data_IF_527358751376
#
_entry.id   IF_527358751376
#
_cell.length_a   1.000
_cell.length_b   1.000
_cell.length_c   1.000
_cell.angle_alpha   90.00
_cell.angle_beta   90.00
_cell.angle_gamma   90.00
#
_symmetry.space_group_name_H-M   'P 1'
#
loop_
_entity.id
_entity.type
_entity.pdbx_description
1 polymer ?
#
# COMPACT_ATOMS: atom_id res chain seq x y z
N UNK A 1 -27.68 -7.72 -8.86
CA UNK A 1 -27.02 -7.56 -7.91
C UNK A 1 -26.81 -9.18 -7.79
N UNK A 2 -25.57 -9.95 -7.15
CA UNK A 2 -25.59 -10.93 -6.46
C UNK A 2 -25.89 -12.22 -7.35
N UNK A 3 -25.78 -12.44 -8.85
CA UNK A 3 -25.91 -13.30 -9.51
C UNK A 3 -25.49 -14.90 -9.62
N UNK A 4 -24.17 -14.55 -8.50
CA UNK A 4 -23.70 -15.99 -8.72
C UNK A 4 -23.80 -16.33 -6.98
N UNK A 5 -24.48 -15.66 -6.21
CA UNK A 5 -24.35 -15.68 -4.53
C UNK A 5 -24.65 -16.79 -4.24
N UNK A 6 -24.31 -17.43 -3.11
CA UNK A 6 -24.53 -18.77 -2.34
C UNK A 6 -24.45 -20.21 -3.18
N UNK A 7 -23.53 -19.55 -4.32
CA UNK A 7 -22.80 -20.34 -5.35
C UNK A 7 -21.87 -21.62 -5.07
N UNK A 8 -22.00 -21.89 -3.74
CA UNK A 8 -20.78 -22.49 -3.24
C UNK A 8 -20.50 -23.73 -3.60
N UNK A 9 -21.22 -24.27 -4.79
CA UNK A 9 -20.66 -25.57 -5.62
C UNK A 9 -20.26 -25.19 -7.04
N UNK A 10 -19.77 -23.63 -7.47
CA UNK A 10 -18.91 -23.31 -8.15
C UNK A 10 -17.69 -23.29 -8.19
N UNK A 11 -16.86 -24.32 -7.81
CA UNK A 11 -15.04 -24.48 -7.83
C UNK A 11 -14.67 -23.22 -7.64
N UNK A 12 -14.71 -22.87 -9.33
CA UNK A 12 -13.86 -21.63 -9.65
C UNK A 12 -14.57 -21.01 -10.39
N UNK A 13 -14.84 -19.43 -10.89
CA UNK A 13 -15.12 -18.38 -11.49
C UNK A 13 -14.24 -17.56 -12.20
N UNK A 14 -13.64 -18.12 -13.34
CA UNK A 14 -12.91 -16.99 -14.24
C UNK A 14 -13.84 -16.14 -14.96
N UNK A 15 -13.54 -15.26 -15.76
CA UNK A 15 -13.95 -13.95 -16.04
C UNK A 15 -12.77 -12.81 -16.73
N UNK A 16 -13.04 -12.52 -18.02
CA UNK A 16 -11.65 -11.40 -18.96
C UNK A 16 -12.20 -10.69 -18.82
N UNK A 17 -10.98 -9.58 -19.59
CA UNK A 17 -11.01 -8.57 -19.56
C UNK A 17 -12.28 -7.81 -20.01
N UNK A 18 -13.02 -8.34 -20.66
CA UNK A 18 -14.54 -7.37 -21.06
C UNK A 18 -15.53 -7.29 -20.49
N UNK A 19 -15.37 -7.87 -19.03
CA UNK A 19 -16.54 -7.36 -18.34
C UNK A 19 -16.44 -6.32 -17.92
N UNK A 20 -17.38 -5.15 -17.90
CA UNK A 20 -17.14 -3.89 -17.87
C UNK A 20 -18.46 -3.52 -16.47
N UNK A 21 -19.07 -4.55 -15.83
CA UNK A 21 -19.28 -3.78 -14.81
C UNK A 21 -19.39 -4.95 -13.61
N UNK A 22 -19.01 -5.32 -12.43
CA UNK A 22 -19.58 -6.18 -11.76
C UNK A 22 -20.37 -5.31 -10.24
N UNK A 23 -21.53 -6.61 -9.64
CA UNK A 23 -22.00 -5.81 -8.68
C UNK A 23 -21.34 -6.02 -7.29
N UNK A 24 -21.44 -5.34 -6.27
CA UNK A 24 -21.34 -5.79 -4.99
C UNK A 24 -21.76 -6.96 -4.40
N UNK A 25 -21.15 -8.31 -3.84
CA UNK A 25 -21.43 -9.14 -3.32
C UNK A 25 -22.05 -10.08 -4.60
N UNK A 26 -21.94 -10.22 -5.72
CA UNK A 26 -21.99 -10.38 -6.97
C UNK A 26 -20.98 -12.26 -6.34
N UNK A 27 -20.47 -12.60 -5.86
CA UNK A 27 -19.54 -13.78 -5.65
C UNK A 27 -19.49 -14.12 -4.21
N UNK A 28 -20.57 -13.80 -2.77
CA UNK A 28 -20.91 -14.10 -1.90
C UNK A 28 -20.85 -15.52 -1.67
N UNK A 29 -19.75 -16.20 -0.73
CA UNK A 29 -19.58 -17.25 -0.69
C UNK A 29 -19.31 -18.55 -2.10
N UNK A 30 -19.09 -17.65 -3.06
CA UNK A 30 -18.32 -18.34 -3.78
C UNK A 30 -16.63 -18.80 -3.73
N UNK A 31 -16.48 -19.81 -3.80
CA UNK A 31 -15.01 -20.04 -2.99
C UNK A 31 -13.68 -19.36 -3.63
N UNK A 32 -13.68 -19.30 -4.80
CA UNK A 32 -12.82 -19.00 -5.67
C UNK A 32 -13.45 -17.89 -7.28
N UNK A 33 -12.53 -16.77 -7.25
CA UNK A 33 -12.88 -15.99 -8.30
C UNK A 33 -12.00 -15.75 -8.91
N UNK A 34 -11.35 -15.50 -10.50
CA UNK A 34 -10.20 -14.72 -10.94
C UNK A 34 -10.95 -13.93 -12.21
N UNK A 35 -10.07 -13.06 -12.04
CA UNK A 35 -10.40 -11.89 -12.88
C UNK A 35 -9.58 -11.06 -13.36
N UNK A 36 -9.38 -10.66 -14.70
CA UNK A 36 -8.83 -9.89 -15.16
C UNK A 36 -9.14 -8.50 -15.23
N UNK A 37 -8.92 -7.89 -14.57
CA UNK A 37 -9.25 -6.25 -14.47
C UNK A 37 -8.68 -5.67 -15.88
N UNK A 38 -9.82 -4.64 -16.20
CA UNK A 38 -9.40 -3.98 -17.40
C UNK A 38 -9.46 -2.67 -16.80
N UNK A 39 -9.28 -2.05 -15.66
CA UNK A 39 -9.19 -1.00 -14.93
C UNK A 39 -9.97 -1.18 -13.53
N UNK A 40 -9.78 0.06 -13.02
CA UNK A 40 -9.73 0.39 -11.18
C UNK A 40 -10.90 -0.12 -11.05
N UNK A 41 -12.59 -0.09 -11.46
CA UNK A 41 -13.70 -0.07 -10.93
C UNK A 41 -13.96 -1.57 -10.65
N UNK A 42 -13.72 -2.40 -12.04
CA UNK A 42 -13.33 -4.00 -11.80
C UNK A 42 -13.00 -4.93 -11.13
N UNK A 43 -11.17 -4.18 -10.63
CA UNK A 43 -10.78 -4.56 -9.65
C UNK A 43 -11.07 -4.69 -8.15
N UNK A 44 -11.41 -3.06 -7.71
CA UNK A 44 -12.31 -2.73 -6.68
C UNK A 44 -13.79 -3.95 -6.63
N UNK A 45 -14.78 -3.59 -7.73
CA UNK A 45 -16.22 -4.53 -7.90
C UNK A 45 -15.52 -6.03 -7.52
N UNK A 46 -14.58 -6.41 -7.67
CA UNK A 46 -13.96 -7.74 -7.84
C UNK A 46 -13.53 -7.82 -6.25
N UNK A 47 -12.77 -7.14 -5.25
CA UNK A 47 -12.21 -7.04 -3.97
C UNK A 47 -13.12 -7.46 -3.27
N UNK A 48 -14.43 -6.57 -3.74
CA UNK A 48 -15.79 -6.65 -2.73
C UNK A 48 -16.74 -7.54 -3.27
N UNK A 49 -16.47 -8.40 -3.61
CA UNK A 49 -17.26 -9.25 -4.55
C UNK A 49 -18.06 -10.56 -3.68
N UNK A 50 -17.30 -10.85 -2.18
CA UNK A 50 -17.42 -11.81 -1.23
C UNK A 50 -17.41 -12.98 -1.40
N UNK A 51 -16.51 -13.06 -2.30
CA UNK A 51 -15.77 -14.52 -2.82
C UNK A 51 -14.95 -14.63 -1.60
N UNK A 52 -14.69 -16.11 -1.41
CA UNK A 52 -13.70 -16.76 -0.53
C UNK A 52 -11.88 -16.61 -0.74
N UNK A 53 -11.97 -16.89 -2.18
CA UNK A 53 -10.12 -16.71 -2.40
C UNK A 53 -10.65 -15.69 -3.90
N UNK A 54 -9.81 -14.89 -4.00
CA UNK A 54 -9.78 -13.49 -5.58
C UNK A 54 -8.61 -14.18 -5.45
N UNK A 55 -7.89 -13.98 -7.14
CA UNK A 55 -7.29 -13.58 -7.81
C UNK A 55 -7.52 -12.61 -8.72
N UNK A 56 -6.82 -11.60 -8.50
CA UNK A 56 -6.90 -10.45 -9.74
C UNK A 56 -5.62 -10.46 -10.84
N UNK A 57 -5.76 -10.15 -11.79
CA UNK A 57 -4.73 -10.21 -12.47
C UNK A 57 -5.19 -8.68 -13.83
N UNK A 58 -4.07 -8.10 -13.00
CA UNK A 58 -4.40 -6.43 -13.45
C UNK A 58 -3.69 -6.66 -15.30
N UNK A 59 -4.54 -5.89 -15.62
CA UNK A 59 -4.31 -6.07 -17.75
C UNK A 59 -3.01 -4.80 -17.97
N UNK A 60 -2.47 -5.29 -19.34
CA UNK A 60 -1.38 -4.40 -19.50
C UNK A 60 -0.84 -2.53 -19.56
N UNK A 61 -2.09 -2.80 -19.40
CA UNK A 61 -2.21 -0.91 -18.60
C UNK A 61 -2.18 -1.10 -17.20
N UNK A 62 -1.49 0.09 -16.99
CA UNK A 62 -1.44 0.70 -15.83
C UNK A 62 -1.89 1.87 -15.89
N UNK A 63 -2.66 2.43 -16.58
CA UNK A 63 -3.15 4.15 -16.10
C UNK A 63 -4.36 4.02 -16.07
N UNK A 64 -5.27 2.97 -16.21
CA UNK A 64 -6.55 3.16 -15.33
C UNK A 64 -6.54 2.54 -13.82
N UNK A 65 -5.53 2.11 -13.23
CA UNK A 65 -5.27 2.10 -11.82
C UNK A 65 -4.62 3.18 -11.01
N UNK A 66 -4.11 4.17 -11.66
CA UNK A 66 -3.24 5.63 -11.06
C UNK A 66 -4.13 6.55 -9.98
N UNK A 67 -3.78 6.48 -8.94
CA UNK A 67 -4.48 7.36 -8.07
C UNK A 67 -5.41 6.73 -6.97
N UNK A 68 -5.56 5.28 -7.03
CA UNK A 68 -6.89 4.38 -6.62
C UNK A 68 -5.91 3.60 -5.64
N UNK A 69 -6.78 3.42 -4.58
CA UNK A 69 -7.02 2.01 -3.58
C UNK A 69 -7.41 0.96 -4.11
N UNK A 70 -6.83 -0.39 -3.71
CA UNK A 70 -7.72 -1.69 -4.04
C UNK A 70 -7.29 -1.83 -2.33
N UNK A 71 -9.08 -2.38 -1.71
CA UNK A 71 -8.83 -2.20 -0.20
C UNK A 71 -10.16 -3.75 -0.04
N UNK A 72 -9.52 -5.05 0.25
CA UNK A 72 -9.54 -6.35 0.47
C UNK A 72 -9.65 -6.77 1.92
N UNK A 73 -11.54 -6.83 2.24
CA UNK A 73 -11.59 -6.98 3.39
C UNK A 73 -11.31 -8.52 4.38
N UNK A 74 -11.75 -8.41 5.46
CA UNK A 74 -11.00 -9.60 6.55
C UNK A 74 -12.14 -10.87 5.94
N UNK A 75 -12.96 -11.05 5.20
CA UNK A 75 -14.15 -12.10 4.84
C UNK A 75 -13.47 -12.91 3.70
N UNK A 76 -12.37 -12.38 2.80
CA UNK A 76 -11.44 -13.10 1.89
C UNK A 76 -10.39 -13.92 2.62
N UNK A 77 -10.48 -15.36 2.58
CA UNK A 77 -9.48 -16.30 2.96
C UNK A 77 -8.19 -16.06 2.63
N UNK A 78 -7.75 -15.99 0.54
CA UNK A 78 -6.51 -15.68 -0.44
C UNK A 78 -6.95 -14.27 -1.47
N UNK A 79 -6.29 -13.50 -1.01
CA UNK A 79 -6.25 -12.30 -1.97
C UNK A 79 -4.40 -12.66 -2.80
N UNK A 80 -4.55 -12.88 -4.26
CA UNK A 80 -3.31 -12.64 -5.20
C UNK A 80 -3.72 -11.68 -5.70
N UNK A 81 -2.64 -10.40 -6.10
CA UNK A 81 -2.46 -9.56 -7.35
C UNK A 81 -1.66 -9.92 -7.75
N UNK A 82 -1.55 -10.33 -9.23
CA UNK A 82 -0.59 -10.24 -10.31
C UNK A 82 -0.60 -9.40 -11.24
N UNK A 83 0.47 -9.06 -11.68
CA UNK A 83 0.72 -8.29 -12.34
C UNK A 83 1.96 -8.55 -13.87
N UNK A 84 2.22 -7.43 -14.93
CA UNK A 84 2.92 -7.92 -15.71
C UNK A 84 4.09 -7.28 -15.54
N UNK A 85 4.65 -6.76 -14.13
CA UNK A 85 5.61 -5.53 -14.43
C UNK A 85 5.56 -4.59 -14.61
N UNK A 86 4.46 -4.15 -14.76
CA UNK A 86 4.06 -2.75 -15.28
C UNK A 86 4.10 -1.57 -14.13
N UNK A 87 4.44 -0.28 -14.12
CA UNK A 87 4.62 0.59 -13.61
C UNK A 87 3.11 1.25 -12.75
N UNK A 88 2.58 1.20 -11.76
CA UNK A 88 1.65 1.50 -11.26
C UNK A 88 2.06 3.01 -10.19
N UNK A 89 1.17 4.44 -10.74
CA UNK A 89 1.19 5.58 -9.80
C UNK A 89 -0.30 5.50 -8.65
N UNK A 90 0.74 5.80 -7.51
CA UNK A 90 0.03 6.00 -6.83
C UNK A 90 -1.01 5.36 -6.30
N UNK A 91 -1.10 4.09 -6.62
CA UNK A 91 -1.95 2.83 -6.68
C UNK A 91 -1.69 2.40 -4.97
N UNK A 92 -3.04 2.18 -3.91
CA UNK A 92 -2.40 1.11 -2.78
C UNK A 92 -3.16 0.08 -2.66
N UNK A 93 -2.77 -0.94 -2.22
CA UNK A 93 -2.78 -2.32 -1.83
C UNK A 93 -3.08 -2.20 -0.27
N UNK A 94 -4.50 -2.00 0.13
CA UNK A 94 -4.63 -2.66 1.87
C UNK A 94 -5.60 -3.86 1.57
N UNK A 95 -5.27 -5.29 2.41
CA UNK A 95 -5.34 -6.13 2.06
C UNK A 95 -6.07 -6.81 4.03
N UNK A 96 -6.69 -7.02 4.99
CA UNK A 96 -7.24 -7.68 5.69
C UNK A 96 -7.53 -9.14 5.37
N UNK A 97 -7.25 -9.97 4.08
CA UNK A 97 -7.46 -10.82 3.83
C UNK A 97 -6.72 -12.29 4.45
N UNK A 98 -6.86 -13.08 5.26
CA UNK A 98 -5.86 -14.30 6.00
C UNK A 98 -4.15 -14.45 5.33
N UNK A 99 -4.53 -14.49 3.94
CA UNK A 99 -3.21 -14.79 3.19
C UNK A 99 -3.17 -13.59 1.96
N UNK A 100 -2.25 -12.82 2.08
CA UNK A 100 -2.13 -11.97 0.92
C UNK A 100 -0.82 -12.08 -0.29
N UNK A 101 -1.17 -12.66 -1.62
CA UNK A 101 0.07 -12.25 -2.66
C UNK A 101 0.51 -11.47 -3.86
N UNK A 102 1.48 -10.74 -3.87
CA UNK A 102 1.62 -9.47 -4.40
C UNK A 102 2.45 -10.17 -5.48
N UNK A 103 2.45 -10.12 -7.14
CA UNK A 103 3.38 -10.74 -7.85
C UNK A 103 3.79 -9.65 -9.10
N UNK A 104 4.76 -9.71 -9.80
CA UNK A 104 5.16 -8.77 -10.82
C UNK A 104 4.79 -7.45 -10.60
N UNK A 105 4.96 -6.47 -9.85
CA UNK A 105 4.64 -5.01 -9.56
C UNK A 105 5.51 -3.69 -9.37
N UNK A 106 5.28 -2.98 -9.97
CA UNK A 106 6.21 -1.64 -9.66
C UNK A 106 5.40 -0.52 -9.05
N UNK A 107 5.54 -0.49 -8.02
CA UNK A 107 4.70 0.89 -7.07
C UNK A 107 5.37 2.33 -7.41
N UNK A 108 5.21 3.32 -8.03
CA UNK A 108 5.80 4.60 -7.99
C UNK A 108 5.34 5.67 -7.49
N UNK A 109 5.45 6.59 -7.11
CA UNK A 109 5.03 7.99 -6.87
C UNK A 109 4.52 8.42 -5.35
N UNK A 110 3.82 9.23 -5.14
CA UNK A 110 3.49 10.04 -4.09
C UNK A 110 2.21 9.67 -2.78
N UNK A 111 2.20 8.41 -3.62
CA UNK A 111 1.28 7.64 -2.42
C UNK A 111 1.71 7.69 -0.73
N UNK A 112 1.07 8.12 0.50
CA UNK A 112 1.73 7.55 1.52
C UNK A 112 2.19 6.37 1.67
N UNK A 113 1.53 5.56 1.54
CA UNK A 113 2.01 3.77 2.05
C UNK A 113 1.07 2.95 0.97
N UNK A 114 2.16 2.51 0.22
CA UNK A 114 1.67 2.23 -1.27
C UNK A 114 0.66 0.69 -0.38
N UNK A 115 1.24 -0.49 0.65
CA UNK A 115 1.46 -1.68 0.66
C UNK A 115 1.09 -1.57 2.33
N UNK A 116 -0.23 -1.96 2.41
CA UNK A 116 -0.51 -1.72 3.64
C UNK A 116 -1.60 -3.29 4.13
N UNK A 117 -1.23 -4.22 4.72
CA UNK A 117 -1.52 -5.46 5.59
C UNK A 117 -1.96 -5.60 6.58
N UNK A 118 -3.21 -5.96 7.37
CA UNK A 118 -3.62 -6.76 8.82
C UNK A 118 -3.81 -8.25 8.02
N UNK A 119 -2.65 -8.82 6.92
CA UNK A 119 -3.02 -10.44 6.32
C UNK A 119 -1.80 -10.38 7.77
N UNK A 120 -2.20 -11.68 8.56
CA UNK A 120 -1.27 -12.84 9.27
C UNK A 120 0.03 -13.47 8.05
N UNK A 121 -0.36 -13.44 6.52
CA UNK A 121 0.08 -14.08 5.98
C UNK A 121 0.81 -13.31 4.26
N UNK A 122 1.56 -12.70 4.33
CA UNK A 122 1.96 -11.52 2.91
C UNK A 122 3.37 -12.64 2.16
N UNK A 123 3.03 -12.42 0.85
CA UNK A 123 3.92 -12.96 0.21
C UNK A 123 4.35 -11.82 -1.03
N UNK A 124 5.42 -11.63 -0.93
CA UNK A 124 6.32 -10.45 -2.25
C UNK A 124 6.56 -11.33 -3.29
N UNK A 125 6.43 -11.44 -4.36
CA UNK A 125 7.61 -11.72 -5.62
C UNK A 125 7.61 -10.94 -6.80
N UNK A 126 9.19 -10.37 -6.83
CA UNK A 126 9.40 -9.08 -7.51
C UNK A 126 8.43 -8.02 -7.56
N UNK A 127 8.12 -7.48 -6.17
CA UNK A 127 7.94 -6.16 -6.18
C UNK A 127 8.30 -5.23 -5.70
N UNK A 128 8.53 -3.89 -6.28
CA UNK A 128 9.40 -2.80 -5.92
C UNK A 128 8.45 -1.60 -5.89
N UNK A 129 8.71 -1.38 -4.72
CA UNK A 129 8.06 0.22 -3.94
C UNK A 129 9.33 1.02 -4.58
N UNK A 130 9.20 2.35 -5.16
CA UNK A 130 10.03 3.49 -5.32
C UNK A 130 9.19 4.37 -4.51
N UNK A 131 10.41 5.34 -3.73
CA UNK A 131 10.49 6.38 -3.33
C UNK A 131 8.66 7.35 -2.79
N UNK A 132 8.28 5.96 -2.02
CA UNK A 132 6.96 6.33 -1.02
C UNK A 132 7.57 7.26 -0.01
N UNK A 133 6.50 8.61 0.43
CA UNK A 133 6.79 9.39 1.17
C UNK A 133 6.38 9.22 2.87
N UNK A 134 5.96 8.46 2.86
CA UNK A 134 5.62 7.42 4.15
C UNK A 134 6.19 6.08 4.16
N UNK A 135 5.44 4.96 4.91
CA UNK A 135 5.85 3.64 4.65
C UNK A 135 6.40 2.93 3.65
N UNK A 136 7.35 2.29 2.95
CA UNK A 136 6.49 1.47 1.50
C UNK A 136 5.91 0.43 1.94
N UNK A 137 5.66 0.09 2.89
CA UNK A 137 5.35 -1.50 3.72
C UNK A 137 4.70 -1.23 4.88
N UNK A 138 3.61 -1.46 5.21
CA UNK A 138 3.01 -1.39 6.98
C UNK A 138 2.52 -3.07 6.64
N UNK A 139 2.57 -3.98 8.14
CA UNK A 139 1.79 -5.04 8.52
C UNK A 139 1.19 -5.00 9.91
N UNK A 140 0.33 -4.89 10.01
CA UNK A 140 0.03 -4.65 11.60
C UNK A 140 -0.85 -6.22 11.99
N UNK A 141 -0.97 -7.22 11.52
CA UNK A 141 -1.29 -8.32 12.19
C UNK A 141 0.06 -8.88 13.25
N UNK A 142 -0.61 -9.58 14.21
CA UNK A 142 0.32 -9.86 15.26
C UNK A 142 1.73 -11.29 14.62
N UNK A 143 2.48 -11.09 14.91
CA UNK A 143 2.98 -13.03 14.36
C UNK A 143 2.76 -12.94 12.59
N UNK A 144 3.10 -11.60 12.11
CA UNK A 144 2.85 -12.05 10.57
C UNK A 144 4.31 -12.43 9.84
N UNK A 145 3.55 -13.51 9.00
CA UNK A 145 5.19 -13.87 8.14
C UNK A 145 4.90 -13.32 6.69
N UNK A 146 6.10 -12.75 6.47
CA UNK A 146 6.46 -11.94 5.14
C UNK A 146 7.57 -13.34 3.99
N UNK A 147 6.77 -13.41 3.10
CA UNK A 147 7.77 -14.55 2.37
C UNK A 147 7.96 -13.69 1.12
N UNK A 148 9.26 -13.76 0.63
CA UNK A 148 10.06 -12.77 -0.21
C UNK A 148 10.76 -13.47 -1.46
N UNK A 149 10.02 -13.48 -2.34
CA UNK A 149 10.57 -14.01 -3.31
C UNK A 149 11.16 -13.00 -4.93
N UNK A 150 12.11 -13.49 -5.82
CA UNK A 150 13.18 -12.48 -6.94
C UNK A 150 13.42 -11.65 -6.21
N UNK A 151 13.46 -10.30 -6.62
CA UNK A 151 13.84 -9.06 -6.41
C UNK A 151 12.91 -8.44 -6.11
N UNK A 152 13.01 -7.59 -4.60
CA UNK A 152 12.41 -6.67 -3.91
C UNK A 152 12.85 -5.88 -3.20
N UNK A 153 12.54 -4.50 -3.55
CA UNK A 153 12.97 -3.64 -3.30
C UNK A 153 11.68 -2.48 -2.83
N UNK A 154 11.66 -2.21 -1.39
CA UNK A 154 11.13 -0.88 -0.39
C UNK A 154 11.91 0.24 -0.46
N UNK A 155 11.70 1.04 -0.96
CA UNK A 155 12.39 2.21 -1.02
C UNK A 155 11.19 3.75 -0.32
N UNK A 156 12.04 4.38 0.68
CA UNK A 156 10.94 5.30 1.32
C UNK A 156 11.86 6.69 1.49
N UNK A 157 11.46 7.58 1.10
CA UNK A 157 11.79 9.28 0.84
C UNK A 157 11.60 9.44 2.17
N UNK A 158 13.21 9.28 2.80
CA UNK A 158 13.63 9.71 4.16
C UNK A 158 12.93 9.38 5.17
N UNK A 159 12.06 8.42 5.44
CA UNK A 159 11.02 8.00 6.29
C UNK A 159 11.97 6.23 6.42
N UNK A 160 10.60 5.27 7.49
CA UNK A 160 11.04 4.26 7.29
C UNK A 160 10.63 3.36 5.84
N UNK A 161 11.26 2.44 5.88
CA UNK A 161 11.02 1.66 4.40
C UNK A 161 9.90 0.67 4.80
N UNK A 162 9.95 -0.06 6.05
CA UNK A 162 8.93 -0.73 6.70
C UNK A 162 8.62 -0.49 8.18
N UNK A 163 7.38 -0.88 8.34
CA UNK A 163 6.97 -1.16 9.76
C UNK A 163 5.91 -2.53 9.89
N UNK A 164 6.50 -2.95 11.32
CA UNK A 164 6.00 -4.73 11.10
C UNK A 164 5.65 -4.90 12.63
N UNK A 165 5.24 -5.66 12.60
CA UNK A 165 5.01 -6.26 13.75
C UNK A 165 5.92 -8.19 13.93
N UNK A 166 5.87 -8.86 14.65
CA UNK A 166 6.83 -9.68 14.51
C UNK A 166 6.31 -10.43 13.12
N UNK A 167 7.92 -10.16 12.82
CA UNK A 167 8.00 -10.90 11.14
C UNK A 167 8.98 -12.05 11.09
N UNK A 168 8.62 -13.08 10.19
CA UNK A 168 9.53 -14.43 9.93
C UNK A 168 10.00 -14.20 8.18
N UNK A 169 10.67 -13.54 8.11
CA UNK A 169 11.26 -13.56 6.81
C UNK A 169 11.70 -15.25 6.48
N UNK A 170 10.88 -15.35 5.47
CA UNK A 170 11.05 -16.64 4.89
C UNK A 170 11.68 -16.59 3.35
N UNK A 171 12.77 -17.57 3.15
CA UNK A 171 13.04 -17.74 1.82
C UNK A 171 12.14 -18.97 0.80
N UNK A 172 11.97 -18.60 0.36
CA UNK A 172 10.59 -19.59 -0.42
C UNK A 172 11.21 -20.91 -0.88
N UNK A 173 12.99 -20.78 -1.81
CA UNK A 173 13.23 -22.23 -2.13
C UNK A 173 14.58 -22.48 -2.51
N UNK A 174 14.83 -23.43 -2.02
CA UNK A 174 16.41 -23.92 -1.77
C UNK A 174 17.46 -23.18 -3.28
N UNK A 175 17.71 -21.98 -3.60
CA UNK A 175 18.35 -21.67 -4.84
C UNK A 175 17.88 -20.30 -5.42
N UNK A 176 16.62 -19.84 -4.90
CA UNK A 176 16.42 -18.64 -4.96
C UNK A 176 16.34 -17.59 -4.15
N UNK A 177 17.49 -17.10 -3.92
CA UNK A 177 17.68 -15.78 -3.01
C UNK A 177 16.70 -14.95 -3.35
N UNK A 178 15.72 -14.46 -2.86
CA UNK A 178 15.07 -12.98 -2.55
C UNK A 178 15.97 -11.81 -2.58
N UNK A 179 16.34 -11.01 -2.90
CA UNK A 179 16.90 -10.11 -2.54
C UNK A 179 16.15 -8.77 -2.33
N UNK A 180 16.13 -8.65 -0.84
CA UNK A 180 15.58 -8.11 -0.13
C UNK A 180 16.50 -6.23 -0.24
N UNK A 181 15.70 -5.54 -1.06
CA UNK A 181 16.72 -3.92 -0.45
C UNK A 181 15.84 -2.79 -0.18
N UNK A 182 16.52 -2.43 1.39
CA UNK A 182 15.33 -1.72 1.93
C UNK A 182 16.33 0.06 1.96
N UNK A 183 15.43 0.65 1.39
CA UNK A 183 16.05 2.16 1.28
C UNK A 183 15.23 3.32 2.08
N UNK A 184 15.50 3.41 3.34
CA UNK A 184 14.93 4.37 4.51
C UNK A 184 16.27 4.51 5.26
N UNK A 185 15.29 4.92 6.63
CA UNK A 185 16.29 4.96 8.08
C UNK A 185 15.93 3.82 8.71
N UNK A 186 15.22 3.35 8.92
CA UNK A 186 14.60 2.15 9.65
C UNK A 186 14.15 1.28 9.12
N UNK A 187 14.33 -0.16 9.28
CA UNK A 187 12.84 -1.14 9.67
C UNK A 187 12.81 -1.42 10.57
N UNK A 188 11.28 -1.27 10.88
CA UNK A 188 11.01 -1.10 12.34
C UNK A 188 10.15 -2.49 12.64
N UNK A 189 10.76 -3.13 13.00
CA UNK A 189 9.77 -4.50 13.37
C UNK A 189 10.19 -4.56 15.25
N UNK A 190 8.87 -5.22 15.96
CA UNK A 190 9.65 -5.94 17.32
C UNK A 190 10.32 -7.31 16.96
N UNK A 191 10.32 -8.14 16.52
CA UNK A 191 10.95 -9.05 16.52
C UNK A 191 10.99 -9.58 14.75
N UNK A 192 12.45 -9.78 14.64
CA UNK A 192 12.88 -10.44 13.08
C UNK A 192 13.58 -11.63 12.92
N UNK A 193 12.58 -12.90 12.33
CA UNK A 193 13.13 -13.90 12.51
C UNK A 193 14.22 -14.02 11.20
N UNK A 194 15.15 -14.44 11.10
CA UNK A 194 16.20 -14.60 10.05
C UNK A 194 16.83 -13.16 9.34
N UNK A 195 17.51 -12.20 9.96
CA UNK A 195 17.87 -11.50 10.00
C UNK A 195 18.66 -11.09 8.51
N UNK A 196 19.83 -11.87 8.62
CA UNK A 196 20.81 -12.47 7.30
C UNK A 196 20.24 -12.41 6.31
N UNK A 197 18.39 -12.80 5.82
CA UNK A 197 17.92 -12.51 4.94
C UNK A 197 17.79 -10.57 3.89
N UNK A 198 17.82 -9.76 4.94
CA UNK A 198 18.17 -8.64 5.11
C UNK A 198 19.25 -8.20 4.18
N UNK A 199 19.20 -7.26 2.94
CA UNK A 199 20.24 -6.39 2.63
C UNK A 199 19.60 -4.90 2.54
N UNK A 200 20.63 -3.93 3.51
CA UNK A 200 20.51 -2.49 4.03
C UNK A 200 20.98 -1.98 2.31
N UNK A 201 20.39 -1.18 1.93
CA UNK A 201 21.04 -0.26 1.08
C UNK A 201 21.33 0.91 1.34
N UNK A 202 20.39 1.56 2.72
CA UNK A 202 20.97 2.72 3.59
C UNK A 202 20.10 2.18 5.03
N UNK A 203 20.14 2.71 6.44
CA UNK A 203 19.44 2.50 7.35
C UNK A 203 19.74 1.28 7.76
N UNK A 204 18.82 0.72 9.23
CA UNK A 204 19.03 -0.50 9.73
C UNK A 204 17.71 -0.89 10.56
N UNK A 205 18.46 -2.07 11.28
CA UNK A 205 17.28 -2.60 11.74
C UNK A 205 16.94 -1.78 13.16
N UNK A 206 16.18 -1.27 13.19
CA UNK A 206 15.28 -0.76 14.80
C UNK A 206 14.16 -1.08 15.45
N UNK A 207 14.83 -2.10 16.24
CA UNK A 207 13.71 -3.01 17.71
C UNK A 207 12.82 -1.72 18.01
N UNK A 208 11.60 -2.11 17.97
CA UNK A 208 10.59 -1.19 19.30
C UNK A 208 9.60 -2.04 20.04
N UNK A 209 9.21 -1.58 20.77
CA UNK A 209 8.07 -2.52 21.44
C UNK A 209 6.52 -2.08 21.05
N UNK A 210 5.99 -2.33 21.83
CA UNK A 210 4.21 -2.39 21.27
C UNK A 210 3.49 -0.79 21.66
N UNK A 211 4.08 -0.32 22.72
CA UNK A 211 3.83 1.55 22.53
C UNK A 211 4.05 2.00 21.59
N UNK A 212 5.24 2.10 21.36
CA UNK A 212 6.20 2.95 20.04
C UNK A 212 5.54 2.54 18.91
N UNK A 213 5.83 1.19 18.55
CA UNK A 213 4.85 0.30 17.51
C UNK A 213 3.35 0.87 17.14
N UNK A 214 2.53 0.79 18.27
CA UNK A 214 1.14 1.44 18.14
C UNK A 214 1.36 2.92 17.47
N UNK A 215 2.17 3.71 18.05
CA UNK A 215 2.33 5.11 18.02
C UNK A 215 2.33 5.14 16.58
N UNK A 216 3.53 4.47 16.08
CA UNK A 216 3.99 4.88 14.69
C UNK A 216 2.74 4.15 13.84
N UNK A 217 2.14 3.65 14.03
CA UNK A 217 0.40 3.37 12.99
C UNK A 217 -0.34 4.42 13.15
N UNK A 218 0.15 5.17 14.63
CA UNK A 218 -1.14 6.39 14.23
C UNK A 218 -1.20 7.56 13.16
N UNK A 219 -1.65 8.07 12.36
CA UNK A 219 -1.74 9.18 11.26
C UNK A 219 -2.62 10.11 11.76
N UNK A 220 -2.20 11.16 11.24
CA UNK A 220 -3.08 12.23 10.95
C UNK A 220 -3.69 12.76 9.68
N UNK A 221 -3.97 13.50 9.85
CA UNK A 221 -4.62 14.21 8.69
C UNK A 221 -4.31 16.04 8.65
N UNK A 222 -2.86 16.22 7.43
CA UNK A 222 -2.74 17.38 7.90
C UNK A 222 -3.40 18.36 6.41
N UNK A 223 -4.06 19.53 6.48
CA UNK A 223 -4.90 20.35 5.88
C UNK A 223 -4.27 21.55 5.33
N UNK A 224 -4.09 21.78 4.69
CA UNK A 224 -3.44 22.71 3.97
C UNK A 224 -4.17 24.00 3.47
N UNK A 225 -3.91 25.08 4.30
CA UNK A 225 -5.02 26.29 3.44
C UNK A 225 -3.92 27.25 2.82
N UNK A 226 -4.26 27.68 1.96
CA UNK A 226 -3.41 28.52 0.76
C UNK A 226 -3.45 29.70 1.09
N UNK A 227 -4.48 30.17 1.80
CA UNK A 227 -4.72 31.49 2.74
C UNK A 227 -5.29 32.49 1.31
N UNK A 228 -5.96 32.01 0.66
CA UNK A 228 -6.40 32.91 -0.67
C UNK A 228 -5.77 32.46 -2.01
N UNK A 229 -5.00 31.37 -2.43
CA UNK A 229 -4.26 31.24 -3.32
C UNK A 229 -4.75 29.48 -3.68
N UNK A 230 -4.22 28.74 -4.44
CA UNK A 230 -4.14 27.71 -4.95
C UNK A 230 -3.25 26.79 -4.69
N UNK A 231 -3.70 25.65 -4.27
CA UNK A 231 -3.11 24.26 -3.94
C UNK A 231 -3.55 23.02 -4.67
N UNK A 232 -2.67 22.25 -5.20
CA UNK A 232 -3.48 21.25 -5.77
C UNK A 232 -3.24 20.03 -4.90
N UNK A 233 -2.90 20.12 -4.00
CA UNK A 233 -2.93 19.09 -2.92
C UNK A 233 -3.65 19.42 -1.18
N UNK A 234 -5.24 19.67 -0.59
CA UNK A 234 -5.56 20.31 0.21
C UNK A 234 -5.12 19.67 1.53
N UNK A 235 -4.77 18.01 1.19
CA UNK A 235 -5.33 17.28 2.55
C UNK A 235 -3.71 15.99 2.52
N UNK A 236 -2.96 16.07 3.38
CA UNK A 236 -2.14 14.80 3.49
C UNK A 236 -2.07 14.18 4.30
N UNK A 237 -2.38 12.71 4.36
CA UNK A 237 -2.03 11.51 5.71
C UNK A 237 -0.15 11.96 5.81
N UNK A 238 0.07 11.77 7.30
CA UNK A 238 1.05 12.17 7.87
C UNK A 238 1.45 10.92 8.87
N UNK A 239 1.93 10.42 9.44
CA UNK A 239 2.32 9.08 10.51
C UNK A 239 3.76 9.72 11.53
N UNK A 240 3.02 9.65 12.91
CA UNK A 240 3.65 9.90 14.52
C UNK A 240 5.33 9.28 13.75
N UNK A 241 5.94 10.50 13.84
CA UNK A 241 7.45 10.27 13.81
C UNK A 241 7.95 10.09 12.56
N UNK A 242 7.35 10.53 11.58
CA UNK A 242 7.81 10.23 10.74
C UNK A 242 7.88 11.73 9.70
N UNK A 243 8.81 12.15 8.91
CA UNK A 243 8.70 13.40 8.09
C UNK A 243 7.50 13.32 7.31
N UNK A 244 7.04 14.67 6.95
CA UNK A 244 5.57 15.01 6.62
C UNK A 244 5.52 14.71 5.04
N UNK A 245 7.30 14.10 4.63
CA UNK A 245 7.17 14.12 2.87
C UNK A 245 7.56 15.36 2.39
N UNK A 246 7.30 15.66 0.85
CA UNK A 246 7.10 16.67 -0.01
C UNK A 246 6.13 17.06 0.18
N UNK A 247 5.53 18.17 0.77
CA UNK A 247 4.36 19.47 0.66
C UNK A 247 4.27 19.78 -0.64
N UNK A 248 2.91 19.99 -1.12
CA UNK A 248 2.32 21.00 -1.77
C UNK A 248 2.84 22.43 -2.14
N UNK A 249 2.84 23.15 -3.15
CA UNK A 249 3.21 24.52 -3.32
C UNK A 249 2.01 25.29 -3.62
N UNK A 250 1.43 25.89 -3.26
CA UNK A 250 0.87 27.04 -3.19
C UNK A 250 1.37 28.28 -4.45
N UNK A 251 0.09 28.53 -5.17
CA UNK A 251 0.47 29.94 -6.14
C UNK A 251 -0.45 30.97 -5.64
N UNK A 252 -0.10 31.84 -5.67
CA UNK A 252 -0.88 33.40 -5.53
C UNK A 252 -0.55 34.01 -6.35
N UNK A 253 -1.22 35.01 -7.39
CA UNK A 253 -0.52 35.83 -7.82
C UNK A 253 0.15 37.29 -7.53
N UNK A 254 1.34 37.59 -7.67
CA UNK A 254 1.59 38.77 -7.13
C UNK A 254 2.38 38.52 -5.74
N UNK A 255 2.33 36.89 -5.49
CA UNK A 255 3.00 36.41 -3.91
C UNK A 255 4.03 35.47 -4.43
N UNK A 256 4.95 35.04 -3.62
CA UNK A 256 5.96 33.99 -3.44
C UNK A 256 5.65 33.67 -2.08
N UNK A 257 5.36 31.95 -2.24
CA UNK A 257 5.91 31.02 -1.37
C UNK A 257 7.08 30.88 -0.25
N UNK A 258 6.89 31.28 1.05
CA UNK A 258 7.55 31.23 1.76
C UNK A 258 8.07 30.24 2.76
N UNK A 259 6.49 29.16 3.17
CA UNK A 259 6.89 28.27 3.43
C UNK A 259 5.36 27.98 4.27
N UNK A 260 4.98 26.73 4.95
CA UNK A 260 3.85 26.40 5.96
C UNK A 260 4.27 26.32 6.86
N UNK A 261 2.89 26.86 7.83
CA UNK A 261 3.55 27.59 9.39
C UNK A 261 2.08 26.87 10.26
N UNK A 262 2.43 26.01 10.99
CA UNK A 262 0.96 25.64 12.29
C UNK A 262 0.76 26.97 12.95
N UNK A 263 -0.67 26.97 12.72
CA UNK A 263 -1.21 27.65 14.39
C UNK A 263 -1.44 26.94 14.82
N UNK A 264 -1.37 27.79 16.31
CA UNK A 264 -0.83 27.20 17.85
C UNK A 264 -3.03 26.23 17.81
N UNK A 265 -3.36 26.92 17.55
CA UNK A 265 -4.79 26.66 18.11
C UNK A 265 -5.33 25.26 17.33
N UNK A 266 -5.16 24.80 16.17
CA UNK A 266 -6.06 23.80 15.46
C UNK A 266 -5.23 22.97 14.15
N UNK A 267 -3.85 22.61 14.65
CA UNK A 267 -3.32 21.11 13.70
C UNK A 267 -3.01 21.60 12.18
N UNK A 268 -3.55 22.86 12.07
CA UNK A 268 -3.56 23.33 10.50
C UNK A 268 -2.31 24.21 10.08
N UNK A 269 -2.01 23.42 9.21
CA UNK A 269 -0.74 24.20 8.21
C UNK A 269 -1.47 25.50 7.50
N UNK A 270 -1.10 26.82 8.02
CA UNK A 270 -1.51 28.10 7.45
C UNK A 270 -0.24 28.90 6.67
N UNK A 271 -0.42 29.47 5.04
CA UNK A 271 0.24 30.25 4.29
C UNK A 271 0.71 31.20 5.01
N UNK A 272 1.82 31.47 5.01
CA UNK A 272 2.44 32.93 4.77
C UNK A 272 3.25 33.61 3.43
N UNK A 273 2.60 34.26 3.08
CA UNK A 273 2.51 35.20 1.62
C UNK A 273 3.50 36.19 1.90
N UNK A 274 4.78 36.72 0.99
CA UNK A 274 5.18 38.22 0.96
C UNK A 274 4.94 38.47 0.00
N UNK A 275 4.19 39.73 -0.13
CA UNK A 275 4.25 40.51 -1.29
C UNK A 275 5.35 40.70 -1.79
N UNK A 276 5.36 40.80 -3.49
CA UNK A 276 6.75 41.22 -4.42
C UNK A 276 6.37 42.78 -4.13
#
# INVERSE_FOLDING_TARGET
AGAFRGRSSLGKFSMDKYITSLGENAFENVPEISINAANTAIAIAAAHSGAKRITLNLSDSSDGFNDQTIEIGNTTEQFFLICNGSVYRNLKIKSDAAETKISNMIFEGNTDTPLQFSSPKVTLNRVIVRSSPGFALIMSAENAELSLFGTIELSSQGSNAVISQNVTLQQADAGVVGKLRLTGNYLICRELTNPSLLTFVSGELLPIDDEEFEQMLTSCIVTFDANGGSVDKTEQTVYYGQPYGTLPVPTLQYYKFVGWFTEASLGSLSLQLVKE
#
